data_IF_273641473215
#
_entry.id   IF_273641473215
#
_cell.length_a   1.000
_cell.length_b   1.000
_cell.length_c   1.000
_cell.angle_alpha   90.00
_cell.angle_beta   90.00
_cell.angle_gamma   90.00
#
_symmetry.space_group_name_H-M   'P 1'
#
loop_
_entity.id
_entity.type
_entity.pdbx_description
1 polymer ?
#
# COMPACT_ATOMS: atom_id res chain seq x y z
N UNK A 1 4.72 11.09 15.25
CA UNK A 1 4.57 9.78 14.30
C UNK A 1 5.77 8.56 14.00
N UNK A 2 6.01 7.18 14.20
CA UNK A 2 7.05 6.39 14.15
C UNK A 2 6.14 5.64 12.67
N UNK A 3 7.63 4.69 12.07
CA UNK A 3 7.14 3.76 11.12
C UNK A 3 6.29 2.69 11.82
N UNK A 4 5.72 2.25 13.07
CA UNK A 4 4.73 1.06 13.01
C UNK A 4 3.69 1.85 12.79
N UNK A 5 3.33 3.08 13.62
CA UNK A 5 2.09 3.87 13.57
C UNK A 5 1.73 4.29 12.02
N UNK A 6 2.56 4.74 11.70
CA UNK A 6 2.40 5.13 9.77
C UNK A 6 1.93 3.77 9.17
N UNK A 7 3.07 2.32 9.47
CA UNK A 7 2.65 1.47 8.70
C UNK A 7 1.14 0.66 8.99
N UNK A 8 0.85 0.68 10.39
CA UNK A 8 -0.60 0.66 10.68
C UNK A 8 -1.32 1.04 9.60
N UNK A 9 -1.51 2.76 9.99
CA UNK A 9 -2.27 3.60 8.88
C UNK A 9 -1.97 3.28 7.54
N UNK A 10 -0.67 2.33 6.80
CA UNK A 10 -0.55 2.44 5.37
C UNK A 10 -1.52 1.07 5.03
N UNK A 11 -1.80 -0.17 6.03
CA UNK A 11 -2.31 -1.70 5.49
C UNK A 11 -3.35 -1.28 5.63
N UNK A 12 -4.33 -0.29 6.76
CA UNK A 12 -5.63 -0.24 7.00
C UNK A 12 -6.11 0.52 5.38
N UNK A 13 -5.45 1.71 5.32
CA UNK A 13 -5.63 2.30 3.47
C UNK A 13 -5.81 1.15 2.83
N UNK A 14 -4.17 0.23 2.49
CA UNK A 14 -4.57 -0.64 1.75
C UNK A 14 -5.85 -1.64 1.46
N UNK A 15 -6.26 -2.10 2.50
CA UNK A 15 -7.57 -3.18 2.87
C UNK A 15 -8.31 -2.26 1.96
N UNK A 16 -8.90 -0.78 2.30
CA UNK A 16 -9.76 -0.27 1.85
C UNK A 16 -9.91 0.06 0.40
N UNK A 17 -8.31 0.51 0.15
CA UNK A 17 -8.30 0.11 -1.49
C UNK A 17 -8.54 -0.91 -2.27
N UNK A 18 -8.14 -2.49 -2.08
CA UNK A 18 -8.43 -3.42 -2.09
C UNK A 18 -9.63 -3.86 -2.61
N UNK A 19 -10.78 -3.56 -1.34
CA UNK A 19 -11.94 -3.68 -1.11
C UNK A 19 -13.09 -2.87 -2.09
N UNK A 20 -12.25 -1.61 -2.50
CA UNK A 20 -12.64 -1.50 -3.72
C UNK A 20 -12.53 -1.68 -4.92
N UNK A 21 -11.15 -2.49 -5.41
CA UNK A 21 -10.66 -2.81 -6.49
C UNK A 21 -11.39 -4.10 -6.81
N UNK A 22 -11.72 -4.59 -6.06
CA UNK A 22 -12.84 -6.00 -5.91
C UNK A 22 -14.08 -5.95 -6.36
N UNK A 23 -14.40 -4.52 -6.65
CA UNK A 23 -15.99 -4.09 -6.95
C UNK A 23 -15.63 -3.78 -8.99
N UNK A 24 -14.44 -3.58 -9.19
CA UNK A 24 -14.45 -3.30 -10.27
C UNK A 24 -14.20 -4.39 -11.50
N UNK A 25 -14.47 -3.97 -12.65
CA UNK A 25 -14.25 -4.82 -13.59
C UNK A 25 -13.27 -5.77 -13.77
N UNK A 26 -12.98 -6.51 -13.86
CA UNK A 26 -11.59 -7.31 -14.50
C UNK A 26 -10.68 -6.82 -15.89
N UNK A 27 -11.50 -6.74 -16.93
CA UNK A 27 -11.29 -5.74 -18.19
C UNK A 27 -11.03 -4.19 -17.57
N UNK A 28 -11.30 -3.88 -16.83
CA UNK A 28 -10.89 -2.08 -16.21
C UNK A 28 -9.44 -1.89 -15.57
N UNK A 29 -9.46 -3.15 -14.55
CA UNK A 29 -8.04 -3.26 -13.90
C UNK A 29 -6.93 -3.49 -14.53
N UNK A 30 -7.13 -4.28 -16.10
CA UNK A 30 -6.42 -4.95 -16.70
C UNK A 30 -5.89 -3.95 -18.05
N UNK A 31 -7.06 -2.54 -18.29
CA UNK A 31 -6.68 -1.49 -19.41
C UNK A 31 -5.27 -1.09 -19.54
N UNK A 32 -5.11 -1.00 -20.65
CA UNK A 32 -3.73 -0.21 -20.18
C UNK A 32 -4.27 1.11 -20.16
N UNK A 33 -4.12 1.92 -19.34
CA UNK A 33 -4.13 3.44 -19.19
C UNK A 33 -3.05 4.32 -19.08
N UNK A 34 -1.34 3.45 -19.50
CA UNK A 34 -0.44 4.45 -19.74
C UNK A 34 0.09 4.38 -20.84
N UNK A 35 0.24 4.69 -21.74
CA UNK A 35 0.63 4.40 -23.26
C UNK A 35 1.99 4.92 -23.05
N UNK A 36 2.85 5.77 -22.35
CA UNK A 36 4.32 5.78 -22.45
C UNK A 36 4.80 5.49 -21.29
N UNK A 37 5.63 4.90 -21.36
CA UNK A 37 6.28 4.27 -20.34
C UNK A 37 7.07 2.67 -20.65
N UNK A 38 7.77 2.52 -19.86
CA UNK A 38 8.62 0.61 -20.24
C UNK A 38 7.96 -0.24 -19.40
N UNK A 39 7.31 0.05 -18.46
CA UNK A 39 6.61 -0.58 -17.07
C UNK A 39 5.63 -0.30 -16.47
N UNK A 40 4.45 -0.78 -15.52
CA UNK A 40 3.13 -0.42 -14.94
C UNK A 40 2.26 0.48 -15.61
N UNK A 41 1.73 -0.16 -16.59
CA UNK A 41 0.48 0.28 -18.14
C UNK A 41 -0.82 0.16 -17.34
N UNK A 42 -0.83 -0.66 -15.94
CA UNK A 42 -2.18 -1.15 -15.44
C UNK A 42 -2.28 -0.84 -14.12
N UNK A 43 -3.55 -1.06 -13.54
CA UNK A 43 -3.73 -0.71 -11.75
C UNK A 43 -3.45 -1.68 -11.24
N UNK A 44 -3.05 -3.00 -12.27
CA UNK A 44 -3.03 -4.33 -11.11
C UNK A 44 -1.16 -4.64 -11.35
N UNK A 45 -0.70 -3.62 -12.60
CA UNK A 45 0.74 -3.61 -12.40
C UNK A 45 1.39 -2.65 -11.45
N UNK A 46 0.65 -1.50 -10.84
CA UNK A 46 1.12 -1.00 -9.67
C UNK A 46 0.90 -1.49 -8.85
N UNK A 47 -0.29 -2.35 -8.77
CA UNK A 47 -0.64 -2.91 -7.36
C UNK A 47 0.26 -4.72 -7.00
N UNK A 48 0.80 -5.10 -8.15
CA UNK A 48 1.94 -6.25 -7.67
C UNK A 48 3.02 -5.58 -7.22
N UNK A 49 3.25 -4.27 -7.91
CA UNK A 49 4.65 -4.12 -7.89
C UNK A 49 4.68 -3.20 -6.44
N UNK A 50 3.73 -1.97 -5.96
CA UNK A 50 3.91 -2.51 -4.48
C UNK A 50 3.89 -3.30 -3.63
N UNK A 51 3.79 -4.31 -4.11
CA UNK A 51 4.00 -5.83 -2.94
C UNK A 51 5.29 -5.71 -3.28
N UNK A 52 5.81 -6.49 -4.36
CA UNK A 52 7.16 -7.07 -4.60
C UNK A 52 7.97 -5.80 -3.94
N UNK A 53 7.63 -4.45 -3.83
CA UNK A 53 8.76 -3.94 -3.43
C UNK A 53 9.07 -4.04 -1.80
N UNK A 54 7.87 -4.50 -1.26
CA UNK A 54 7.82 -4.49 0.39
C UNK A 54 8.21 -5.90 0.72
N UNK A 55 8.47 -6.81 -0.04
CA UNK A 55 8.76 -8.27 0.17
C UNK A 55 9.99 -8.11 -0.63
N UNK A 56 9.83 -7.81 -1.27
CA UNK A 56 11.93 -7.69 -2.08
C UNK A 56 13.11 -6.85 -0.60
N UNK A 57 12.73 -5.81 -0.13
CA UNK A 57 12.97 -4.74 1.17
C UNK A 57 12.87 -4.98 1.85
N UNK A 58 12.15 -5.50 2.57
CA UNK A 58 11.64 -6.23 3.95
C UNK A 58 12.14 -7.11 4.29
N UNK A 59 11.19 -8.33 3.67
CA UNK A 59 11.61 -9.62 3.71
C UNK A 59 12.95 -9.98 2.95
N UNK A 60 13.07 -10.23 1.25
CA UNK A 60 14.42 -10.63 1.12
C UNK A 60 15.79 -9.99 1.78
N UNK A 61 15.46 -8.74 1.76
CA UNK A 61 16.96 -7.92 2.06
C UNK A 61 17.12 -7.83 3.51
N UNK A 62 16.20 -7.11 4.34
CA UNK A 62 16.27 -6.85 5.64
C UNK A 62 16.15 -8.10 6.38
N UNK A 63 15.31 -9.32 6.17
CA UNK A 63 15.26 -9.80 7.32
C UNK A 63 15.51 -11.53 6.48
N UNK A 64 16.48 -12.11 5.61
CA UNK A 64 17.07 -12.47 4.57
C UNK A 64 15.86 -13.75 4.06
N UNK A 65 14.69 -13.53 3.56
CA UNK A 65 13.77 -14.75 3.40
C UNK A 65 12.77 -13.54 2.94
N UNK A 66 12.46 -13.73 1.33
CA UNK A 66 11.10 -12.94 0.92
C UNK A 66 9.98 -13.56 1.07
N UNK A 67 8.63 -13.84 1.18
CA UNK A 67 7.37 -14.30 1.51
C UNK A 67 7.10 -15.01 -0.10
N UNK A 68 7.52 -14.15 -1.01
CA UNK A 68 7.97 -14.64 -2.90
C UNK A 68 8.84 -16.29 -2.70
N UNK A 69 9.36 -15.52 -1.82
CA UNK A 69 10.86 -17.18 -1.83
C UNK A 69 9.69 -18.72 -1.33
N UNK A 70 8.67 -18.14 -0.66
CA UNK A 70 7.95 -19.56 -0.33
C UNK A 70 7.43 -20.60 -1.45
N UNK A 71 7.81 -20.26 -2.78
CA UNK A 71 7.14 -21.06 -3.38
C UNK A 71 5.99 -20.81 -3.81
N UNK A 72 5.09 -20.18 -3.11
CA UNK A 72 3.59 -19.89 -3.32
C UNK A 72 3.52 -18.35 -4.54
N UNK A 73 4.30 -17.79 -4.25
CA UNK A 73 4.02 -16.73 -5.08
C UNK A 73 5.79 -16.38 -5.64
N UNK A 74 5.97 -16.96 -6.62
CA UNK A 74 7.05 -16.12 -7.50
C UNK A 74 7.23 -15.95 -8.97
N UNK A 75 7.19 -15.01 -9.36
CA UNK A 75 7.67 -14.57 -10.23
C UNK A 75 8.59 -13.52 -10.50
N UNK A 76 9.29 -12.58 -11.72
CA UNK A 76 9.67 -11.83 -11.68
C UNK A 76 9.38 -10.93 -10.95
N UNK A 77 9.82 -10.55 -9.66
CA UNK A 77 9.70 -8.86 -8.92
C UNK A 77 10.16 -7.59 -9.64
N UNK A 78 11.29 -7.44 -10.65
CA UNK A 78 11.41 -6.48 -11.13
C UNK A 78 10.92 -6.33 -12.50
N UNK A 79 10.54 -7.12 -13.41
CA UNK A 79 9.35 -6.98 -14.36
C UNK A 79 8.20 -8.16 -14.04
N UNK A 80 7.52 -7.59 -13.18
CA UNK A 80 6.08 -8.27 -13.16
C UNK A 80 5.47 -8.32 -14.03
N UNK A 81 4.65 -9.14 -14.64
CA UNK A 81 3.39 -9.46 -15.63
C UNK A 81 2.43 -9.77 -14.67
N UNK A 82 1.37 -8.75 -14.19
CA UNK A 82 0.69 -8.83 -13.61
C UNK A 82 -0.69 -9.48 -14.16
N UNK A 83 -0.86 -9.39 -16.20
CA UNK A 83 -2.39 -9.66 -16.42
C UNK A 83 -2.12 -11.40 -16.23
N UNK A 84 -0.78 -11.78 -15.81
CA UNK A 84 -1.18 -13.39 -15.77
C UNK A 84 -1.82 -14.16 -14.24
N UNK A 85 -2.09 -12.84 -13.38
CA UNK A 85 -2.39 -13.22 -11.90
C UNK A 85 -3.63 -12.33 -12.04
N UNK A 86 -4.52 -13.19 -11.58
CA UNK A 86 -5.94 -12.42 -10.96
C UNK A 86 -5.66 -11.66 -10.04
N UNK A 87 -6.69 -10.61 -9.41
CA UNK A 87 -6.77 -9.98 -9.06
C UNK A 87 -6.77 -10.26 -7.55
N UNK A 88 -7.09 -11.51 -7.15
CA UNK A 88 -7.26 -11.98 -6.22
C UNK A 88 -5.94 -12.73 -5.23
N UNK A 89 -5.13 -13.28 -6.58
CA UNK A 89 -3.95 -13.59 -6.60
C UNK A 89 -3.25 -12.71 -5.88
N UNK A 90 -3.31 -11.34 -6.26
CA UNK A 90 -2.67 -10.39 -5.91
C UNK A 90 -2.55 -9.72 -4.65
N UNK A 91 -3.96 -9.34 -4.12
CA UNK A 91 -4.14 -9.35 -3.21
C UNK A 91 -4.14 -10.41 -1.87
N UNK A 92 -3.92 -11.20 -2.00
CA UNK A 92 -4.04 -12.43 -1.13
C UNK A 92 -2.12 -12.22 -0.76
N UNK A 93 -1.22 -12.42 -1.84
CA UNK A 93 -0.02 -12.00 -1.63
C UNK A 93 0.18 -11.19 -0.88
N UNK A 94 -0.16 -9.94 -1.44
CA UNK A 94 0.09 -8.47 -0.24
C UNK A 94 -0.69 -8.77 0.60
N UNK A 95 -1.41 -9.06 1.44
CA UNK A 95 -1.81 -9.31 2.71
C UNK A 95 -1.12 -10.27 3.58
N UNK A 96 -0.28 -11.61 3.01
CA UNK A 96 0.58 -11.93 3.59
C UNK A 96 2.01 -11.28 3.69
N UNK A 97 2.58 -10.81 2.71
CA UNK A 97 3.58 -9.23 2.94
C UNK A 97 2.80 -8.92 3.85
N UNK A 98 2.06 -8.02 3.77
CA UNK A 98 1.70 -7.00 4.80
C UNK A 98 1.74 -7.39 6.57
N UNK A 99 1.08 -8.43 6.79
CA UNK A 99 0.87 -9.19 7.83
C UNK A 99 2.47 -9.77 8.57
N UNK A 100 3.23 -10.42 7.47
CA UNK A 100 4.54 -10.45 7.84
C UNK A 100 5.52 -9.03 8.44
N UNK A 101 5.25 -7.87 7.54
CA UNK A 101 5.95 -7.02 8.16
C UNK A 101 5.21 -6.67 9.25
N UNK A 102 3.91 -6.44 9.32
CA UNK A 102 3.28 -6.35 10.39
C UNK A 102 3.45 -6.60 11.90
N UNK A 103 4.28 -8.15 11.61
CA UNK A 103 4.73 -8.87 12.67
C UNK A 103 6.00 -8.78 13.13
N UNK A 104 6.63 -8.33 12.27
CA UNK A 104 7.91 -8.00 11.79
C UNK A 104 8.17 -6.37 12.96
N UNK A 105 7.07 -5.51 12.86
CA UNK A 105 7.45 -4.45 13.25
C UNK A 105 6.66 -4.44 14.89
N UNK A 106 5.73 -5.52 15.08
CA UNK A 106 5.55 -5.80 16.50
C UNK A 106 6.63 -6.55 17.09
N UNK A 107 7.45 -6.94 16.70
CA UNK A 107 8.76 -7.41 17.20
C UNK A 107 9.56 -6.62 17.91
N UNK A 108 9.27 -5.31 17.50
CA UNK A 108 10.37 -4.29 18.06
C UNK A 108 11.41 -3.94 17.59
N UNK A 109 11.81 -4.68 16.18
CA UNK A 109 13.21 -4.67 15.88
C UNK A 109 14.21 -3.05 15.63
N UNK A 110 15.24 -3.61 16.14
CA UNK A 110 16.48 -2.20 16.52
C UNK A 110 15.97 -1.40 15.16
N UNK A 111 15.77 -0.52 14.61
CA UNK A 111 15.20 0.37 13.55
C UNK A 111 16.79 1.37 13.46
N UNK A 112 17.32 1.37 14.01
CA UNK A 112 18.96 1.67 13.48
C UNK A 112 19.82 0.83 13.07
N UNK A 113 19.44 -0.09 13.10
CA UNK A 113 20.51 -1.48 12.79
C UNK A 113 20.78 -1.29 11.20
N UNK A 114 21.85 -1.67 10.64
CA UNK A 114 22.54 -1.47 9.64
C UNK A 114 21.85 -2.20 8.65
N UNK A 115 21.29 -2.04 7.20
CA UNK A 115 21.01 -3.41 6.51
C UNK A 115 21.80 -2.78 4.81
N UNK A 116 22.16 -4.11 4.23
CA UNK A 116 22.94 -3.95 3.34
C UNK A 116 21.81 -4.09 2.11
N UNK A 117 22.15 -3.05 1.19
CA UNK A 117 21.33 -3.29 -0.11
C UNK A 117 21.53 -4.33 -1.21
N UNK A 118 22.83 -4.56 -1.17
CA UNK A 118 23.03 -6.35 -2.28
C UNK A 118 23.98 -6.73 -1.19
N UNK A 119 23.28 -7.95 -1.02
CA UNK A 119 24.05 -8.66 0.37
C UNK A 119 25.32 -9.30 -0.09
N UNK A 120 25.39 -9.79 -1.17
CA UNK A 120 26.85 -10.67 -1.36
C UNK A 120 27.73 -9.39 -1.87
N UNK A 121 27.18 -8.13 -2.16
CA UNK A 121 28.19 -6.87 -2.95
C UNK A 121 29.17 -6.16 -1.91
N UNK A 122 30.43 -6.79 -1.40
CA UNK A 122 31.24 -6.23 -0.58
C UNK A 122 30.95 -4.45 -0.31
N UNK A 123 30.59 -4.03 -1.80
CA UNK A 123 31.09 -2.53 -2.02
C UNK A 123 29.75 -1.69 -1.85
N UNK A 124 28.22 -2.91 -1.19
CA UNK A 124 27.53 -2.23 -1.51
C UNK A 124 26.63 -0.89 -0.14
N UNK A 125 26.06 -0.46 -0.91
CA UNK A 125 25.55 0.62 0.22
C UNK A 125 24.63 0.36 1.32
N UNK A 126 25.31 0.84 2.35
CA UNK A 126 24.02 0.51 3.58
C UNK A 126 23.26 1.70 4.21
N UNK A 127 21.83 1.12 4.64
CA UNK A 127 20.95 1.77 5.18
C UNK A 127 20.95 1.52 6.67
N UNK A 128 19.60 2.41 7.34
CA UNK A 128 19.40 1.53 8.44
C UNK A 128 17.62 1.09 8.05
N UNK A 129 17.35 0.67 8.92
CA UNK A 129 15.91 0.07 8.95
C UNK A 129 15.19 0.89 8.68
N UNK A 130 15.36 1.83 9.55
CA UNK A 130 14.11 3.11 9.60
C UNK A 130 14.26 4.11 8.08
N UNK A 131 15.02 4.23 7.64
CA UNK A 131 15.16 4.78 6.18
C UNK A 131 14.46 3.73 5.45
N UNK A 132 15.08 2.20 5.56
CA UNK A 132 14.37 1.54 4.68
C UNK A 132 12.90 1.45 4.09
N UNK A 133 12.07 1.13 5.89
CA UNK A 133 10.58 1.30 6.01
C UNK A 133 10.04 2.73 5.63
N UNK A 134 10.55 3.63 5.97
CA UNK A 134 10.50 5.24 5.30
C UNK A 134 10.65 4.92 3.22
N UNK A 135 11.28 4.29 3.15
CA UNK A 135 11.55 4.44 1.32
C UNK A 135 10.33 3.55 1.28
N UNK A 136 10.30 1.90 1.63
CA UNK A 136 8.67 1.38 1.32
C UNK A 136 7.51 1.61 1.64
N UNK A 137 7.20 3.03 2.76
CA UNK A 137 6.01 3.36 2.61
C UNK A 137 6.15 5.01 2.06
N UNK A 138 6.79 5.13 1.91
CA UNK A 138 6.58 6.68 0.84
C UNK A 138 6.61 5.91 -1.01
N UNK A 139 7.17 4.65 -0.75
CA UNK A 139 7.16 4.35 -2.49
C UNK A 139 5.44 3.47 -2.36
N UNK A 140 4.75 3.46 -1.40
CA UNK A 140 3.55 2.56 -1.62
C UNK A 140 3.00 3.91 -1.68
N UNK A 141 2.78 5.21 -0.70
CA UNK A 141 1.92 6.27 -0.70
C UNK A 141 2.02 6.87 -2.51
N UNK A 142 3.37 6.89 -2.60
CA UNK A 142 3.24 7.18 -4.35
C UNK A 142 2.61 6.44 -5.76
N UNK A 143 2.75 5.49 -5.52
CA UNK A 143 1.91 4.27 -6.31
C UNK A 143 0.37 4.43 -5.56
N UNK A 144 0.06 4.09 -4.81
CA UNK A 144 -1.56 4.48 -4.46
C UNK A 144 -1.81 5.61 -4.82
N UNK A 145 -1.30 6.79 -5.23
CA UNK A 145 -1.82 8.12 -5.79
C UNK A 145 -1.97 7.65 -7.24
N UNK A 146 -1.15 6.95 -7.78
CA UNK A 146 -0.69 6.84 -9.17
C UNK A 146 -2.13 6.26 -9.62
N UNK A 147 -3.32 4.60 -8.99
CA UNK A 147 -3.73 4.03 -8.76
C UNK A 147 -5.03 4.85 -8.27
N UNK A 148 -4.81 6.00 -7.76
CA UNK A 148 -6.27 7.01 -7.73
C UNK A 148 -6.08 7.51 -8.60
N UNK A 149 -5.77 7.77 -9.47
CA UNK A 149 -5.66 8.97 -10.26
C UNK A 149 -5.97 8.12 -11.40
N UNK A 150 -5.53 6.32 -11.88
CA UNK A 150 -6.00 6.12 -12.82
C UNK A 150 -7.51 5.53 -12.63
N UNK A 151 -7.87 4.83 -11.20
CA UNK A 151 -9.35 5.07 -11.25
C UNK A 151 -10.70 6.50 -11.62
N UNK A 152 -10.09 7.29 -11.11
CA UNK A 152 -10.79 8.33 -11.68
C UNK A 152 -10.29 8.53 -13.34
N UNK A 153 -9.52 8.22 -14.12
CA UNK A 153 -9.93 7.67 -15.65
C UNK A 153 -10.73 6.72 -15.76
N UNK A 154 -10.59 6.12 -15.34
CA UNK A 154 -11.98 4.65 -15.41
C UNK A 154 -13.56 5.78 -15.12
N UNK A 155 -13.83 7.08 -14.41
CA UNK A 155 -14.68 7.08 -14.30
C UNK A 155 -15.33 7.28 -12.75
N UNK A 156 -14.69 6.42 -12.16
CA UNK A 156 -14.97 6.16 -10.71
C UNK A 156 -14.25 7.01 -9.82
N UNK A 157 -15.19 7.28 -8.83
CA UNK A 157 -15.18 8.05 -7.39
C UNK A 157 -13.69 7.30 -6.74
N UNK A 158 -12.49 7.59 -6.90
CA UNK A 158 -11.59 6.69 -5.84
C UNK A 158 -11.78 6.88 -4.50
N UNK A 159 -11.22 5.92 -3.60
CA UNK A 159 -11.72 5.64 -2.10
C UNK A 159 -10.70 6.99 -1.66
N UNK A 160 -11.37 7.16 -0.33
CA UNK A 160 -10.83 8.57 0.15
C UNK A 160 -9.85 7.02 1.07
N UNK A 161 -8.61 7.83 1.43
CA UNK A 161 -7.15 6.83 1.84
C UNK A 161 -6.47 8.12 2.71
N UNK A 162 -6.65 9.52 3.24
CA UNK A 162 -6.23 10.55 3.91
C UNK A 162 -5.99 9.88 5.29
N UNK A 163 -4.52 10.32 5.88
CA UNK A 163 -4.33 9.73 7.28
C UNK A 163 -5.35 10.10 8.08
N UNK A 164 -5.39 11.24 8.22
CA UNK A 164 -6.72 11.65 9.15
C UNK A 164 -8.19 10.94 9.30
N UNK A 165 -8.19 10.01 8.26
CA UNK A 165 -9.46 9.41 8.11
C UNK A 165 -9.30 7.60 9.39
N UNK A 166 -8.13 7.91 9.09
CA UNK A 166 -7.62 6.45 10.09
C UNK A 166 -7.49 6.85 11.47
N UNK A 167 -7.06 8.06 11.56
CA UNK A 167 -6.37 8.31 13.34
C UNK A 167 -7.31 8.94 13.70
N UNK A 168 -8.77 9.18 13.43
CA UNK A 168 -9.72 10.35 14.32
C UNK A 168 -10.09 9.16 15.12
N UNK A 169 -10.86 9.57 16.33
CA UNK A 169 -10.98 8.59 17.26
C UNK A 169 -12.58 8.48 16.74
N UNK A 170 -12.71 7.01 16.92
CA UNK A 170 -14.56 6.45 16.42
C UNK A 170 -15.16 7.22 17.42
N UNK A 171 -15.86 8.49 17.56
CA UNK A 171 -16.95 9.13 17.96
C UNK A 171 -17.62 7.80 18.47
N UNK A 172 -17.75 7.06 19.97
CA UNK A 172 -18.41 5.86 19.76
C UNK A 172 -20.00 6.06 19.80
N UNK A 173 -20.73 5.58 19.41
CA UNK A 173 -21.78 5.97 19.29
C UNK A 173 -22.93 6.26 20.76
N UNK A 174 -22.59 5.89 21.83
CA UNK A 174 -22.69 6.32 23.00
C UNK A 174 -23.10 7.78 23.69
N UNK A 175 -22.14 8.38 22.70
CA UNK A 175 -22.38 10.31 23.63
C UNK A 175 -23.40 11.18 22.60
N UNK A 176 -24.01 10.36 21.96
CA UNK A 176 -25.26 11.51 21.33
C UNK A 176 -26.44 10.95 21.91
N UNK A 177 -26.46 10.17 23.32
CA UNK A 177 -27.88 10.53 23.61
C UNK A 177 -28.55 11.11 24.32
N UNK A 178 -28.13 12.64 24.29
CA UNK A 178 -27.88 13.79 25.29
C UNK A 178 -27.93 15.34 24.63
N UNK A 179 -28.05 14.94 23.36
CA UNK A 179 -28.14 16.67 22.63
C UNK A 179 -29.57 16.96 21.80
N UNK A 180 -30.29 18.18 22.14
CA UNK A 180 -31.02 17.85 21.49
C UNK A 180 -30.31 19.06 19.84
N UNK A 181 -31.65 18.23 19.02
CA UNK A 181 -31.36 18.43 17.31
C UNK A 181 -31.83 20.31 17.62
N UNK A 182 -30.45 21.33 17.13
CA UNK A 182 -30.47 22.39 16.71
C UNK A 182 -30.46 22.44 14.95
N UNK A 183 -31.39 23.17 14.16
CA UNK A 183 -30.98 22.87 12.68
C UNK A 183 -29.70 23.03 11.87
N UNK A 184 -29.47 21.87 11.08
CA UNK A 184 -28.38 22.08 10.03
C UNK A 184 -28.99 23.57 8.81
N UNK A 185 -27.67 24.29 9.67
CA UNK A 185 -27.40 25.52 8.47
C UNK A 185 -26.37 25.00 7.44
N UNK A 186 -27.10 25.08 5.84
CA UNK A 186 -26.34 24.77 4.83
C UNK A 186 -25.14 25.66 4.87
N UNK A 187 -23.99 24.96 4.51
CA UNK A 187 -22.86 25.69 4.98
C UNK A 187 -22.20 24.69 3.25
N UNK A 188 -22.76 25.36 2.35
CA UNK A 188 -22.26 25.09 0.96
C UNK A 188 -20.87 25.38 0.65
N UNK A 189 -19.82 24.16 0.59
CA UNK A 189 -18.42 24.39 0.45
C UNK A 189 -18.07 24.29 -1.03
N UNK A 190 -18.30 25.34 -1.82
CA UNK A 190 -17.96 25.49 -3.26
C UNK A 190 -16.55 25.00 -3.27
N UNK A 191 -16.23 24.12 -4.46
CA UNK A 191 -15.25 23.68 -4.78
C UNK A 191 -14.01 24.20 -5.15
N UNK A 192 -12.98 24.40 -4.61
CA UNK A 192 -11.69 25.30 -5.00
C UNK A 192 -10.45 23.73 -4.69
N UNK A 193 -11.02 23.37 -6.65
CA UNK A 193 -9.15 23.11 -7.21
C UNK A 193 -9.09 21.33 -6.27
#
# INVERSE_FOLDING_TARGET
MNVREYYTYLSAAREQLWNFLRALPAEELNRNLIENGDRFHTIKDLLLHVTDVEDHWVHAIARGGGVQQSGNYRHDWIKPDAAQYELGWIIEYGREVSQQTQAFLDSEPDLNQSVKLVQDDPASDTVTLDQLMWHVMTHEVRHTAQIALLIRQLGHVAPWLDYMRFVRPQVTAAQNSGAEQEPESDLDLEDDL
#
